data_IF_916754318895
#
_entry.id   IF_916754318895
#
_cell.length_a   1.000
_cell.length_b   1.000
_cell.length_c   1.000
_cell.angle_alpha   90.00
_cell.angle_beta   90.00
_cell.angle_gamma   90.00
#
_symmetry.space_group_name_H-M   'P 1'
#
loop_
_entity.id
_entity.type
_entity.pdbx_description
1 polymer ?
#
# COMPACT_ATOMS: atom_id res chain seq x y z
N UNK A 1 18.51 -18.82 7.13
CA UNK A 1 18.13 -17.18 6.64
C UNK A 1 16.89 -17.72 4.74
N UNK A 2 16.05 -17.19 4.91
CA UNK A 2 15.07 -17.37 4.07
C UNK A 2 15.67 -16.53 2.70
N UNK A 3 15.24 -17.84 1.56
CA UNK A 3 15.86 -16.77 0.28
C UNK A 3 14.79 -15.50 -0.21
N UNK A 4 15.33 -14.23 -0.07
CA UNK A 4 14.31 -13.02 -0.46
C UNK A 4 14.54 -12.60 -2.21
N UNK A 5 14.84 -13.51 -2.36
CA UNK A 5 15.06 -13.26 -4.45
C UNK A 5 13.79 -12.89 -4.51
N UNK A 6 13.84 -11.86 -5.53
CA UNK A 6 12.25 -11.85 -5.52
C UNK A 6 11.95 -11.81 -7.67
N UNK A 7 11.22 -12.65 -8.18
CA UNK A 7 10.57 -12.50 -9.26
C UNK A 7 9.01 -11.69 -9.31
N UNK A 8 8.77 -10.73 -9.87
CA UNK A 8 7.49 -10.48 -10.27
C UNK A 8 7.80 -9.98 -11.86
N UNK A 9 6.29 -10.11 -12.66
CA UNK A 9 6.13 -10.06 -14.07
C UNK A 9 7.59 -10.36 -15.11
N UNK A 10 8.38 -11.43 -14.62
CA UNK A 10 9.53 -11.29 -14.91
C UNK A 10 10.80 -10.59 -14.59
N UNK A 11 10.86 -9.65 -13.94
CA UNK A 11 11.71 -8.70 -13.26
C UNK A 11 11.99 -9.74 -11.85
N UNK A 12 13.51 -9.76 -12.41
CA UNK A 12 14.35 -10.23 -10.78
C UNK A 12 14.92 -9.62 -10.19
N UNK A 13 15.25 -9.46 -9.10
CA UNK A 13 15.84 -8.80 -7.61
C UNK A 13 16.55 -9.24 -6.52
N UNK A 14 17.43 -9.15 -5.91
CA UNK A 14 18.28 -9.99 -4.83
C UNK A 14 17.46 -10.02 -3.47
N UNK A 15 16.33 -9.06 -3.71
CA UNK A 15 15.52 -8.92 -2.38
C UNK A 15 13.93 -8.27 -3.06
N UNK A 16 12.61 -8.16 -2.46
CA UNK A 16 11.85 -7.73 -2.64
C UNK A 16 11.42 -6.03 -2.46
N UNK A 17 12.36 -5.48 -2.06
CA UNK A 17 12.34 -4.06 -1.33
C UNK A 17 12.99 -2.85 -2.70
N UNK A 18 12.03 -2.58 -3.02
CA UNK A 18 12.33 -1.81 -4.09
C UNK A 18 12.34 0.47 -3.55
N UNK A 19 13.07 0.80 -4.22
CA UNK A 19 12.82 2.26 -4.19
C UNK A 19 11.66 2.68 -5.00
N UNK A 20 10.78 3.22 -4.92
CA UNK A 20 9.75 4.05 -5.70
C UNK A 20 9.95 5.08 -6.08
N UNK A 21 9.51 5.34 -7.49
CA UNK A 21 9.18 6.40 -8.27
C UNK A 21 8.98 7.56 -7.30
N UNK A 22 10.25 8.33 -7.11
CA UNK A 22 9.90 9.30 -6.29
C UNK A 22 11.52 10.33 -6.46
N UNK A 23 11.52 11.53 -5.38
CA UNK A 23 13.02 11.92 -5.34
C UNK A 23 14.02 10.88 -4.82
N UNK A 24 13.99 10.26 -4.22
CA UNK A 24 15.06 9.00 -3.75
C UNK A 24 15.54 8.43 -5.04
N UNK A 25 15.03 8.76 -6.23
CA UNK A 25 15.65 8.14 -7.52
C UNK A 25 15.40 8.81 -8.80
N UNK A 26 15.65 9.93 -8.32
CA UNK A 26 15.80 10.86 -9.68
C UNK A 26 17.21 11.33 -10.25
N UNK A 27 18.38 10.88 -9.78
CA UNK A 27 19.78 10.91 -9.73
C UNK A 27 20.38 9.77 -9.85
N UNK A 28 21.37 9.62 -10.58
CA UNK A 28 22.43 8.30 -9.99
C UNK A 28 22.73 8.07 -8.90
N UNK A 29 23.65 9.53 -8.94
CA UNK A 29 24.00 9.21 -7.51
C UNK A 29 23.32 8.75 -6.50
N UNK A 30 21.83 8.86 -6.13
CA UNK A 30 21.25 8.54 -4.99
C UNK A 30 20.73 6.51 -5.32
N UNK A 31 20.53 6.74 -6.82
CA UNK A 31 20.50 5.24 -7.09
C UNK A 31 21.70 4.34 -6.91
N UNK A 32 22.91 4.71 -7.21
CA UNK A 32 23.80 4.08 -6.62
C UNK A 32 24.12 3.59 -5.02
N UNK A 33 23.90 4.91 -4.28
CA UNK A 33 24.01 4.60 -2.85
C UNK A 33 22.68 3.61 -2.18
N UNK A 34 21.88 3.89 -3.06
CA UNK A 34 20.42 3.30 -2.44
C UNK A 34 20.84 0.78 -2.83
N UNK A 35 21.64 1.04 -4.36
CA UNK A 35 22.14 -0.20 -4.30
C UNK A 35 23.42 -0.15 -3.43
N UNK A 36 23.98 0.62 -3.08
CA UNK A 36 25.12 -0.52 -2.46
C UNK A 36 24.68 -0.74 -1.04
N UNK A 37 23.63 0.31 -0.45
CA UNK A 37 23.09 0.28 1.19
C UNK A 37 21.89 -1.26 1.05
N UNK A 38 21.94 -2.12 -0.35
CA UNK A 38 21.37 -3.67 -0.32
C UNK A 38 19.54 -3.29 -0.82
N UNK A 39 19.42 -2.07 -1.58
CA UNK A 39 18.22 -2.28 -1.72
C UNK A 39 18.24 -3.36 -2.92
N UNK A 40 17.04 -3.93 -3.55
CA UNK A 40 16.89 -4.88 -4.44
C UNK A 40 16.52 -4.44 -5.80
N UNK A 41 15.90 -3.27 -6.06
CA UNK A 41 15.46 -2.65 -7.12
C UNK A 41 15.02 -1.31 -6.96
N UNK A 42 15.37 -0.55 -7.96
CA UNK A 42 14.47 1.27 -7.84
C UNK A 42 13.42 1.26 -9.16
N UNK A 43 12.44 2.13 -8.84
CA UNK A 43 11.69 2.06 -10.13
C UNK A 43 12.27 4.16 -9.99
N UNK A 44 13.01 4.18 -11.25
CA UNK A 44 13.66 5.56 -11.94
C UNK A 44 12.61 6.55 -11.67
N UNK A 45 13.16 8.00 -11.52
CA UNK A 45 12.21 9.02 -11.41
C UNK A 45 11.25 9.03 -12.26
N UNK A 46 9.49 9.56 -12.28
CA UNK A 46 8.99 9.43 -13.95
C UNK A 46 9.47 10.31 -14.65
N UNK A 47 9.95 9.67 -16.11
CA UNK A 47 10.05 10.71 -16.75
C UNK A 47 9.28 11.35 -17.85
N UNK A 48 9.36 12.37 -18.51
CA UNK A 48 8.53 12.59 -20.00
C UNK A 48 9.59 13.22 -20.93
N UNK A 49 8.73 14.00 -21.51
CA UNK A 49 9.07 14.36 -22.98
C UNK A 49 10.28 15.84 -22.39
N UNK A 50 10.97 16.43 -23.44
CA UNK A 50 11.49 17.78 -23.36
C UNK A 50 10.55 18.85 -24.24
N UNK A 51 10.58 19.44 -23.70
CA UNK A 51 11.13 20.44 -22.33
C UNK A 51 10.86 19.67 -21.63
N UNK A 52 11.10 19.83 -20.42
CA UNK A 52 10.97 19.02 -19.13
C UNK A 52 10.19 20.36 -18.00
N UNK A 53 9.79 19.47 -17.39
CA UNK A 53 8.70 20.49 -16.77
C UNK A 53 9.72 20.62 -15.46
N UNK A 54 8.73 22.21 -14.77
CA UNK A 54 9.81 23.14 -13.98
C UNK A 54 8.72 23.07 -12.57
N UNK A 55 9.22 22.63 -11.50
CA UNK A 55 9.12 22.41 -10.21
C UNK A 55 8.77 23.64 -9.30
N UNK A 56 7.86 23.71 -8.58
CA UNK A 56 7.88 24.93 -7.59
C UNK A 56 9.14 24.85 -6.24
N UNK A 57 9.27 25.89 -5.62
CA UNK A 57 9.87 25.53 -4.26
C UNK A 57 9.53 25.66 -3.08
N UNK A 58 9.55 24.80 -1.94
CA UNK A 58 8.58 24.56 -1.10
C UNK A 58 7.64 23.60 -2.05
N UNK A 59 7.76 22.16 -1.68
CA UNK A 59 6.87 21.53 -2.11
C UNK A 59 6.63 20.47 -1.31
N UNK A 60 7.14 20.78 -0.28
CA UNK A 60 6.82 18.98 0.89
C UNK A 60 5.86 19.84 2.09
N UNK A 61 4.78 19.39 2.24
CA UNK A 61 3.61 19.34 3.97
C UNK A 61 4.03 18.45 4.13
N UNK A 62 4.28 18.59 6.01
CA UNK A 62 3.78 17.57 6.83
C UNK A 62 3.04 17.27 7.42
N UNK A 63 2.33 16.25 7.97
CA UNK A 63 1.44 15.80 9.27
C UNK A 63 2.43 15.48 10.35
N UNK A 64 2.08 16.71 11.54
CA UNK A 64 2.59 16.69 12.91
C UNK A 64 1.36 15.42 14.15
N UNK A 65 1.79 14.38 14.53
CA UNK A 65 1.27 13.38 15.34
C UNK A 65 1.67 13.09 16.61
N UNK A 66 1.23 13.64 17.61
CA UNK A 66 1.55 12.94 19.07
C UNK A 66 3.56 13.14 18.95
N UNK A 67 3.54 14.40 18.41
CA UNK A 67 5.76 15.15 18.98
C UNK A 67 5.97 14.46 17.69
N UNK A 68 5.50 13.52 17.13
CA UNK A 68 6.11 12.95 15.59
C UNK A 68 5.87 13.71 14.27
N UNK A 69 7.18 14.83 13.90
CA UNK A 69 6.79 15.66 13.14
C UNK A 69 6.87 15.34 11.48
N UNK A 70 6.78 14.39 11.31
CA UNK A 70 6.64 13.47 9.67
C UNK A 70 5.82 12.30 10.45
N UNK A 71 4.72 12.49 10.48
CA UNK A 71 3.84 11.29 10.96
C UNK A 71 2.97 10.76 9.18
N UNK A 72 3.14 11.63 8.45
CA UNK A 72 2.38 11.61 7.01
C UNK A 72 3.39 13.05 6.39
N UNK A 73 3.77 12.58 4.93
CA UNK A 73 4.15 13.77 4.06
C UNK A 73 2.88 14.07 2.74
N UNK A 74 2.74 15.28 2.39
CA UNK A 74 2.13 15.70 1.27
C UNK A 74 3.46 15.82 0.12
N UNK A 75 3.09 16.09 -0.98
CA UNK A 75 4.05 17.10 -2.10
C UNK A 75 3.23 17.66 -2.94
N UNK A 76 3.37 18.28 -3.40
CA UNK A 76 3.01 19.33 -4.63
C UNK A 76 4.43 18.91 -6.05
N UNK A 77 5.24 17.92 -5.56
CA UNK A 77 6.15 17.69 -6.71
C UNK A 77 5.44 16.86 -8.23
N UNK A 78 6.54 17.09 -9.20
CA UNK A 78 5.87 16.99 -10.30
C UNK A 78 6.88 15.72 -10.87
N UNK A 79 6.90 15.10 -12.27
CA UNK A 79 7.66 14.27 -12.13
C UNK A 79 9.32 15.18 -12.82
N UNK A 80 10.28 14.48 -13.23
CA UNK A 80 11.33 14.90 -13.22
C UNK A 80 11.50 16.22 -13.64
N UNK A 81 12.62 17.07 -13.54
CA UNK A 81 12.50 18.53 -14.11
C UNK A 81 14.02 18.51 -14.56
N UNK A 82 14.75 17.11 -14.64
CA UNK A 82 15.75 17.08 -15.51
C UNK A 82 15.66 16.53 -16.71
N UNK A 83 16.46 16.97 -17.84
CA UNK A 83 16.31 16.80 -19.60
C UNK A 83 16.25 15.31 -19.61
N UNK A 84 15.79 15.02 -20.52
CA UNK A 84 15.54 13.39 -20.70
C UNK A 84 16.71 12.64 -21.42
N UNK A 85 18.14 13.24 -21.89
CA UNK A 85 19.25 12.77 -22.35
C UNK A 85 19.91 11.87 -21.25
N UNK A 86 19.97 13.60 -19.77
CA UNK A 86 21.04 13.09 -18.64
C UNK A 86 19.96 11.71 -18.01
N UNK A 87 18.68 11.78 -18.13
CA UNK A 87 18.10 10.09 -17.11
C UNK A 87 18.26 9.27 -18.52
N UNK A 88 18.53 9.67 -19.53
CA UNK A 88 18.77 7.70 -20.16
C UNK A 88 20.06 7.40 -20.23
N UNK A 89 20.85 8.54 -19.97
CA UNK A 89 22.54 7.90 -20.25
C UNK A 89 22.97 7.82 -18.48
N UNK A 90 22.60 7.71 -17.60
CA UNK A 90 22.05 7.87 -16.42
C UNK A 90 21.92 6.10 -16.17
N UNK A 91 20.60 6.12 -16.37
CA UNK A 91 19.94 4.75 -16.33
C UNK A 91 20.58 3.72 -17.42
N UNK A 92 21.27 4.12 -17.98
CA UNK A 92 22.12 3.50 -18.91
C UNK A 92 23.20 2.71 -17.81
N UNK A 93 24.02 3.63 -17.34
CA UNK A 93 25.07 3.54 -16.91
C UNK A 93 24.52 2.83 -15.68
N UNK A 94 23.73 3.69 -14.95
CA UNK A 94 23.78 2.49 -13.26
C UNK A 94 23.12 1.05 -13.98
N UNK A 95 22.62 0.63 -14.36
CA UNK A 95 22.22 -0.48 -15.38
C UNK A 95 22.99 -1.33 -15.76
N UNK A 96 24.04 -0.94 -16.43
CA UNK A 96 25.57 -1.88 -16.32
C UNK A 96 26.36 -1.93 -14.99
N UNK A 97 26.58 -0.96 -14.16
CA UNK A 97 27.16 -1.31 -12.96
C UNK A 97 26.66 -1.91 -11.99
N UNK A 98 24.86 -2.11 -12.10
CA UNK A 98 24.44 -2.93 -11.19
C UNK A 98 23.34 -4.07 -12.31
N UNK A 99 24.05 -4.95 -12.49
CA UNK A 99 22.96 -5.70 -13.51
C UNK A 99 22.45 -6.44 -13.22
N UNK A 100 22.86 -7.11 -11.59
CA UNK A 100 21.83 -7.78 -10.90
C UNK A 100 20.45 -7.38 -10.00
N UNK A 101 20.85 -6.06 -10.34
CA UNK A 101 19.55 -5.13 -9.41
C UNK A 101 18.24 -4.74 -10.20
N UNK A 102 16.94 -4.78 -9.62
CA UNK A 102 15.81 -4.52 -10.65
C UNK A 102 16.11 -2.78 -10.76
N UNK A 103 15.59 -2.04 -12.28
CA UNK A 103 15.81 -1.02 -12.42
C UNK A 103 14.54 -1.16 -13.84
N UNK A 104 13.68 -0.31 -13.23
CA UNK A 104 12.27 0.09 -13.71
C UNK A 104 12.21 1.78 -14.27
N UNK A 105 11.81 1.71 -15.23
CA UNK A 105 12.03 3.26 -15.58
C UNK A 105 10.12 3.57 -15.68
N UNK A 106 10.05 4.49 -14.84
CA UNK A 106 9.06 4.71 -14.84
C UNK A 106 8.53 6.47 -15.77
N UNK A 107 7.17 6.28 -16.47
CA UNK A 107 6.91 7.03 -17.77
C UNK A 107 5.53 7.81 -17.53
N UNK A 108 5.79 8.62 -17.86
CA UNK A 108 4.27 9.77 -18.33
C UNK A 108 4.31 10.91 -19.42
N UNK A 109 4.11 10.53 -20.31
CA UNK A 109 3.95 11.29 -21.45
C UNK A 109 2.64 11.60 -22.00
N UNK A 110 2.01 12.80 -22.86
CA UNK A 110 0.88 12.98 -23.58
C UNK A 110 -0.10 11.88 -23.70
N UNK A 111 -0.94 12.18 -23.69
CA UNK A 111 -2.07 10.52 -24.05
C UNK A 111 -2.64 10.70 -25.64
N UNK A 112 -1.38 10.16 -26.45
CA UNK A 112 -1.02 10.09 -27.92
C UNK A 112 -0.41 9.02 -28.41
N UNK A 113 -0.25 8.03 -28.73
CA UNK A 113 0.46 6.96 -28.96
C UNK A 113 1.60 7.56 -30.06
N UNK A 114 1.65 8.36 -30.62
CA UNK A 114 2.78 8.62 -31.07
C UNK A 114 4.32 9.06 -30.50
N UNK A 115 3.81 9.62 -28.96
CA UNK A 115 4.66 10.14 -27.92
C UNK A 115 5.03 9.13 -27.26
N UNK A 116 4.43 7.88 -27.00
CA UNK A 116 4.42 6.86 -26.39
C UNK A 116 5.29 5.51 -26.78
N UNK A 117 4.86 5.77 -28.49
CA UNK A 117 6.00 4.55 -29.30
C UNK A 117 7.33 5.59 -29.76
N UNK A 118 7.42 7.16 -29.61
CA UNK A 118 8.52 7.28 -29.70
C UNK A 118 9.48 7.26 -28.51
N UNK A 119 9.36 6.98 -27.34
CA UNK A 119 9.50 7.26 -26.00
C UNK A 119 10.31 5.47 -25.90
N UNK A 120 9.53 5.23 -25.46
CA UNK A 120 9.65 3.64 -25.56
C UNK A 120 11.11 2.56 -26.12
N UNK A 121 11.49 2.84 -27.14
CA UNK A 121 12.78 2.14 -27.71
C UNK A 121 13.85 2.82 -26.84
N UNK A 122 13.88 4.40 -26.87
CA UNK A 122 14.72 4.80 -25.74
C UNK A 122 14.99 4.59 -24.66
N UNK A 123 14.37 3.76 -23.56
CA UNK A 123 14.49 3.66 -22.64
C UNK A 123 14.78 2.60 -22.43
N UNK A 124 14.76 1.44 -24.11
CA UNK A 124 14.73 -0.19 -23.77
C UNK A 124 16.26 -0.36 -24.17
N UNK A 125 16.86 1.04 -24.89
CA UNK A 125 18.14 1.04 -24.97
C UNK A 125 18.69 1.11 -23.97
N UNK A 126 18.43 1.73 -23.18
CA UNK A 126 19.07 2.03 -21.81
C UNK A 126 19.62 0.58 -20.64
N UNK A 127 18.71 -0.66 -21.26
CA UNK A 127 18.92 -1.71 -20.67
C UNK A 127 18.23 -2.44 -19.61
N UNK A 128 17.34 -0.94 -19.05
CA UNK A 128 16.08 -1.18 -17.61
C UNK A 128 15.10 -2.56 -17.95
N UNK A 129 14.88 -3.21 -16.70
CA UNK A 129 14.60 -4.65 -16.97
C UNK A 129 13.03 -4.33 -17.07
N UNK A 130 12.24 -3.12 -17.00
CA UNK A 130 10.76 -3.10 -16.98
C UNK A 130 10.31 -1.45 -17.06
N UNK A 131 9.09 -1.12 -17.36
CA UNK A 131 8.68 0.48 -17.63
C UNK A 131 7.77 0.41 -16.73
N UNK A 132 6.99 1.35 -15.94
CA UNK A 132 6.29 1.72 -15.37
C UNK A 132 4.92 2.70 -15.52
N UNK A 133 4.25 2.34 -15.82
CA UNK A 133 3.21 3.81 -16.59
C UNK A 133 2.38 4.35 -15.33
N UNK A 134 3.00 5.73 -15.05
CA UNK A 134 2.76 6.54 -14.21
C UNK A 134 1.36 7.15 -14.71
N UNK A 135 0.40 6.46 -13.93
CA UNK A 135 -1.31 7.40 -13.70
C UNK A 135 -1.90 7.30 -12.93
N UNK A 136 -0.99 7.99 -11.90
CA UNK A 136 -1.42 8.06 -10.46
C UNK A 136 -1.18 9.42 -10.14
N UNK A 137 -0.87 10.24 -10.68
CA UNK A 137 0.09 11.32 -10.33
C UNK A 137 -0.75 12.56 -10.09
N UNK A 138 -1.30 12.43 -8.83
CA UNK A 138 -2.73 13.52 -8.75
C UNK A 138 -2.84 14.88 -8.42
N UNK A 139 -1.97 15.96 -8.79
CA UNK A 139 -1.30 17.16 -8.96
C UNK A 139 -0.75 17.28 -9.94
N UNK A 140 -0.37 18.16 -10.50
CA UNK A 140 -0.48 19.32 -11.97
C UNK A 140 -0.47 18.46 -12.94
N UNK A 141 -0.02 17.27 -13.01
CA UNK A 141 -0.13 17.00 -14.20
C UNK A 141 -1.32 16.44 -14.60
N UNK A 142 -2.15 16.48 -13.94
CA UNK A 142 -3.39 15.74 -14.05
C UNK A 142 -3.99 17.13 -14.52
N UNK A 143 -3.89 18.21 -14.07
CA UNK A 143 -4.90 19.62 -15.08
C UNK A 143 -4.11 19.55 -16.54
N UNK A 144 -2.82 18.68 -16.82
CA UNK A 144 -2.49 18.67 -18.26
C UNK A 144 -2.71 17.58 -19.27
N UNK A 145 -3.91 16.42 -18.32
CA UNK A 145 -4.79 15.64 -18.80
C UNK A 145 -3.63 14.37 -18.40
N UNK A 146 -2.90 14.15 -18.19
CA UNK A 146 -2.12 12.99 -17.71
C UNK A 146 -1.91 12.71 -16.46
N UNK A 147 -1.08 11.80 -15.95
CA UNK A 147 -0.95 11.13 -14.54
C UNK A 147 -2.66 10.37 -14.06
N UNK A 148 -3.48 10.81 -12.86
CA UNK A 148 -4.26 10.42 -12.33
C UNK A 148 -5.55 10.53 -13.37
N UNK A 149 -5.83 11.91 -14.03
CA UNK A 149 -6.82 11.74 -15.64
C UNK A 149 -7.32 10.91 -16.17
N UNK A 150 -5.71 10.66 -16.60
CA UNK A 150 -5.48 8.88 -16.92
C UNK A 150 -6.30 8.18 -16.32
N UNK A 151 -5.28 7.35 -15.23
CA UNK A 151 -5.47 6.44 -14.23
C UNK A 151 -7.03 6.19 -14.00
N UNK A 152 -7.98 7.40 -13.97
CA UNK A 152 -9.31 7.15 -13.50
C UNK A 152 -10.34 6.91 -14.37
N UNK A 153 -9.38 6.65 -15.91
CA UNK A 153 -10.66 6.56 -16.70
C UNK A 153 -9.81 5.22 -17.11
N UNK A 154 -10.71 3.87 -17.17
CA UNK A 154 -10.50 2.41 -17.47
C UNK A 154 -9.90 2.41 -18.96
N UNK A 155 -10.72 2.83 -19.97
CA UNK A 155 -10.61 3.17 -21.21
C UNK A 155 -9.26 3.15 -21.83
N UNK A 156 -8.70 4.71 -20.96
CA UNK A 156 -7.38 4.97 -21.44
C UNK A 156 -5.99 4.20 -20.69
N UNK A 157 -6.54 3.74 -19.49
CA UNK A 157 -5.63 2.98 -18.75
C UNK A 157 -5.35 1.75 -19.70
N UNK A 158 -6.30 1.40 -20.48
CA UNK A 158 -6.31 -0.01 -21.24
C UNK A 158 -5.70 0.06 -22.31
N UNK A 159 -6.25 1.77 -23.20
CA UNK A 159 -5.20 1.94 -24.35
C UNK A 159 -3.95 2.34 -24.09
N UNK A 160 -3.34 3.19 -23.27
CA UNK A 160 -2.20 3.27 -22.89
C UNK A 160 -1.90 1.67 -22.89
N UNK A 161 -1.50 0.72 -22.12
CA UNK A 161 -1.05 -0.15 -21.34
C UNK A 161 -0.64 -0.55 -22.86
N UNK A 162 -1.66 -0.85 -23.71
CA UNK A 162 -1.83 -1.65 -25.31
C UNK A 162 -0.53 -0.99 -26.20
N UNK A 163 -0.76 0.02 -26.32
CA UNK A 163 0.35 0.91 -27.17
C UNK A 163 2.15 0.79 -26.34
N UNK A 164 2.28 0.60 -25.17
CA UNK A 164 3.15 0.14 -24.77
C UNK A 164 3.76 -0.92 -24.77
N UNK A 165 3.03 -2.28 -24.39
CA UNK A 165 2.96 -3.51 -25.25
C UNK A 165 3.41 -3.88 -26.39
N UNK A 166 2.53 -3.13 -27.56
CA UNK A 166 3.13 -2.85 -28.90
C UNK A 166 4.26 -2.45 -29.45
N UNK A 167 4.66 -1.44 -28.39
CA UNK A 167 5.65 -0.42 -28.71
C UNK A 167 7.05 -0.83 -27.96
N UNK A 168 7.21 -1.57 -27.25
CA UNK A 168 8.26 -2.44 -26.66
C UNK A 168 8.09 -3.88 -25.82
N UNK A 169 9.59 -4.76 -25.80
CA UNK A 169 9.15 -6.17 -25.10
C UNK A 169 9.35 -6.11 -23.95
N UNK A 170 9.87 -5.11 -23.09
CA UNK A 170 9.85 -4.78 -21.40
C UNK A 170 8.55 -5.36 -21.32
N UNK A 171 8.69 -5.53 -19.73
CA UNK A 171 7.47 -6.18 -18.98
C UNK A 171 6.69 -4.07 -18.46
N UNK A 172 5.78 -4.45 -18.55
CA UNK A 172 5.17 -3.37 -17.97
C UNK A 172 4.21 -3.32 -17.08
N UNK A 173 4.85 -2.70 -15.67
CA UNK A 173 3.93 -2.44 -14.63
C UNK A 173 2.85 -1.28 -14.94
N UNK A 174 1.79 -1.43 -14.43
CA UNK A 174 0.80 -0.11 -14.48
C UNK A 174 0.46 0.47 -13.10
N UNK A 175 1.15 2.04 -12.72
CA UNK A 175 1.02 2.29 -11.62
C UNK A 175 -0.51 3.36 -11.08
N UNK A 176 -0.97 2.24 -10.61
CA UNK A 176 -2.46 2.95 -10.20
C UNK A 176 -2.69 3.88 -8.81
N UNK A 177 -3.76 4.81 -9.48
CA UNK A 177 -4.45 5.42 -8.70
C UNK A 177 -4.99 5.18 -7.49
N UNK A 178 -4.86 5.59 -6.37
CA UNK A 178 -5.78 4.96 -5.07
C UNK A 178 -7.24 6.28 -5.17
N UNK A 179 -7.33 7.65 -6.13
CA UNK A 179 -8.11 8.77 -5.94
C UNK A 179 -9.31 8.00 -6.76
N UNK A 180 -9.49 6.88 -6.67
CA UNK A 180 -11.11 5.95 -7.19
C UNK A 180 -11.70 5.38 -6.55
N UNK A 181 -13.48 4.87 -6.76
CA UNK A 181 -14.52 4.70 -6.14
C UNK A 181 -13.82 2.80 -6.18
N UNK A 182 -13.20 2.64 -7.21
CA UNK A 182 -12.72 1.03 -7.52
C UNK A 182 -11.56 0.73 -8.14
N UNK A 183 -10.94 0.26 -7.36
CA UNK A 183 -9.38 0.65 -7.72
C UNK A 183 -9.07 -0.80 -8.77
N UNK A 184 -10.41 -2.27 -8.84
CA UNK A 184 -9.97 -2.70 -9.82
C UNK A 184 -10.43 -2.94 -11.23
N UNK A 185 -11.29 -1.70 -11.50
CA UNK A 185 -11.58 -1.19 -12.51
C UNK A 185 -10.01 -0.50 -13.50
N UNK A 186 -9.10 -0.09 -12.98
CA UNK A 186 -7.85 0.77 -13.45
C UNK A 186 -7.34 -1.13 -13.53
N UNK A 187 -6.90 -1.26 -12.23
CA UNK A 187 -6.13 -2.76 -12.95
C UNK A 187 -6.96 -3.92 -13.78
N UNK A 188 -8.39 -4.53 -13.95
CA UNK A 188 -8.84 -4.89 -14.78
C UNK A 188 -8.38 -4.05 -16.32
N UNK A 189 -8.52 -2.85 -16.52
CA UNK A 189 -8.34 -2.47 -18.02
C UNK A 189 -6.86 -2.39 -18.11
N UNK A 190 -5.64 -2.48 -17.04
CA UNK A 190 -4.36 -2.59 -17.44
C UNK A 190 -4.14 -4.48 -17.81
N UNK A 191 -5.01 -5.19 -17.54
CA UNK A 191 -5.10 -6.37 -17.62
C UNK A 191 -5.71 -6.88 -18.80
N UNK A 192 -6.63 -6.13 -19.47
CA UNK A 192 -7.17 -6.23 -20.76
C UNK A 192 -6.26 -5.44 -21.77
N UNK A 193 -5.12 -4.72 -21.35
CA UNK A 193 -4.52 -3.76 -22.15
C UNK A 193 -2.79 -4.27 -22.15
N UNK A 194 -2.99 -5.73 -21.58
CA UNK A 194 -1.81 -6.61 -21.70
C UNK A 194 -0.21 -6.40 -20.95
N UNK A 195 -0.94 -5.47 -19.65
CA UNK A 195 0.05 -5.57 -18.42
C UNK A 195 0.63 -6.95 -18.09
N UNK A 196 1.96 -6.06 -17.75
CA UNK A 196 2.42 -7.48 -16.90
C UNK A 196 2.48 -7.55 -15.36
N UNK A 197 1.68 -6.54 -15.20
CA UNK A 197 1.71 -6.64 -13.58
C UNK A 197 1.17 -4.72 -13.38
N UNK A 198 0.61 -4.67 -11.97
CA UNK A 198 0.30 -3.63 -11.36
C UNK A 198 1.12 -3.11 -9.99
N UNK A 199 1.75 -1.93 -10.23
CA UNK A 199 1.82 -1.28 -9.01
C UNK A 199 0.58 -0.29 -8.03
N UNK A 200 1.07 -0.33 -6.72
CA UNK A 200 0.29 0.34 -6.06
C UNK A 200 -0.26 0.56 -4.76
N UNK A 201 -0.56 1.85 -3.99
CA UNK A 201 -0.87 3.01 -4.65
C UNK A 201 0.09 3.78 -4.80
N UNK A 202 -0.17 4.73 -5.81
CA UNK A 202 0.45 6.53 -5.91
C UNK A 202 -0.13 6.93 -4.43
N UNK A 203 -0.13 8.32 -4.54
CA UNK A 203 -0.20 9.06 -3.47
C UNK A 203 -1.99 9.87 -3.29
N UNK A 204 -2.23 9.39 -2.33
CA UNK A 204 -3.84 10.12 -2.38
C UNK A 204 -3.83 11.41 -2.05
N UNK A 205 -4.67 11.98 -2.73
CA UNK A 205 -5.15 13.58 -3.08
C UNK A 205 -5.54 14.13 -1.67
N UNK A 206 -4.94 14.91 -1.11
CA UNK A 206 -5.29 15.84 0.14
C UNK A 206 -4.88 17.21 0.38
N UNK A 207 -5.30 18.40 1.49
CA UNK A 207 -4.84 19.24 2.10
C UNK A 207 -3.96 18.26 3.20
N UNK A 208 -2.98 18.25 3.62
CA UNK A 208 -2.21 18.28 5.33
C UNK A 208 -2.64 19.31 6.52
N UNK A 209 -2.40 20.80 5.81
CA UNK A 209 -2.75 21.70 6.48
C UNK A 209 -3.09 22.96 5.90
N UNK A 210 -3.59 23.88 6.51
CA UNK A 210 -3.59 25.31 6.42
C UNK A 210 -2.53 25.87 7.12
N UNK A 211 -1.81 26.61 6.09
CA UNK A 211 -1.51 28.41 7.50
C UNK A 211 -2.40 29.35 7.44
N UNK A 212 -2.84 29.75 8.77
CA UNK A 212 -3.60 30.34 9.10
C UNK A 212 -3.88 31.61 8.91
N UNK A 213 -2.61 32.13 8.65
CA UNK A 213 -1.92 33.83 8.58
C UNK A 213 -1.67 34.05 7.33
N UNK A 214 -1.58 32.77 6.25
CA UNK A 214 -1.71 33.56 5.06
C UNK A 214 -3.16 32.93 4.05
N UNK A 215 -3.99 32.21 5.05
CA UNK A 215 -4.99 31.38 4.37
C UNK A 215 -4.76 30.40 3.27
N UNK A 216 -3.95 30.04 3.15
CA UNK A 216 -3.38 29.43 2.24
C UNK A 216 -3.16 27.79 2.42
N UNK A 217 -3.45 26.46 1.63
CA UNK A 217 -3.31 25.13 2.21
C UNK A 217 -1.49 25.09 2.01
N UNK A 218 -1.22 24.14 2.93
CA UNK A 218 0.38 23.61 3.22
C UNK A 218 0.54 22.71 2.09
N UNK A 219 1.83 22.33 1.69
CA UNK A 219 3.02 23.49 1.34
C UNK A 219 2.44 24.87 0.53
N UNK A 220 3.08 25.82 1.35
CA UNK A 220 2.44 27.34 0.48
C UNK A 220 3.71 27.80 -0.29
N UNK A 221 3.18 28.16 -1.26
CA UNK A 221 4.62 29.21 -2.38
C UNK A 221 3.90 30.79 -2.79
N UNK A 222 4.63 31.46 -2.32
CA UNK A 222 4.45 32.68 -2.72
C UNK A 222 2.64 32.91 -2.19
N UNK A 223 2.49 32.72 -0.83
CA UNK A 223 1.08 32.87 -0.33
C UNK A 223 -0.24 31.96 -1.00
N UNK A 224 0.05 31.04 -1.99
CA UNK A 224 -0.79 30.15 -2.44
C UNK A 224 -0.16 28.64 -1.94
N UNK A 225 -1.62 27.77 -2.19
CA UNK A 225 -1.06 26.48 -1.59
C UNK A 225 -2.41 25.70 -2.73
N UNK A 226 -2.37 24.67 -3.16
CA UNK A 226 -3.20 23.44 -3.73
C UNK A 226 -2.86 22.28 -2.75
N UNK A 227 -3.80 21.37 -3.50
CA UNK A 227 -3.79 19.98 -3.09
C UNK A 227 -2.82 19.15 -3.68
N UNK A 228 -2.58 18.29 -3.10
CA UNK A 228 -0.76 17.56 -2.98
C UNK A 228 -1.49 15.76 -2.82
N UNK A 229 -0.04 15.13 -3.03
CA UNK A 229 -0.28 13.66 -2.60
C UNK A 229 0.20 13.34 -1.08
N UNK A 230 -0.54 12.53 -0.43
CA UNK A 230 -0.64 12.37 0.52
C UNK A 230 0.34 10.75 1.00
N UNK A 231 1.05 10.28 1.73
CA UNK A 231 1.97 9.23 1.71
C UNK A 231 2.54 9.20 3.20
N UNK A 232 3.03 8.31 3.69
CA UNK A 232 3.21 7.40 4.18
C UNK A 232 2.90 6.80 5.28
N UNK A 233 2.79 6.36 6.41
CA UNK A 233 1.84 5.14 7.26
C UNK A 233 0.74 5.22 7.41
N UNK A 234 -0.30 6.48 7.40
CA UNK A 234 -1.76 6.63 7.26
C UNK A 234 -2.12 5.89 6.16
N UNK A 235 -1.09 6.40 4.61
CA UNK A 235 -1.72 5.45 4.11
C UNK A 235 -1.63 3.75 3.96
N UNK A 236 -1.15 3.10 4.76
CA UNK A 236 -0.91 1.74 4.81
C UNK A 236 -2.30 0.69 4.77
N UNK A 237 -3.60 1.01 5.80
CA UNK A 237 -4.51 0.52 5.21
C UNK A 237 -6.02 0.21 4.25
N UNK A 238 -4.94 1.80 3.50
CA UNK A 238 -6.16 2.36 2.03
C UNK A 238 -5.30 1.15 1.16
N UNK A 239 -3.74 1.33 1.28
CA UNK A 239 -2.96 0.61 0.23
C UNK A 239 -3.41 -1.14 0.27
N UNK A 240 -3.21 -1.60 1.77
CA UNK A 240 -3.64 -3.13 2.13
C UNK A 240 -4.73 -3.64 1.47
N UNK A 241 -5.91 -2.72 1.97
CA UNK A 241 -7.16 -3.29 1.05
C UNK A 241 -6.94 -2.74 -0.25
N UNK A 242 -6.53 -1.68 -0.99
CA UNK A 242 -6.64 -2.26 -2.31
C UNK A 242 -5.53 -3.28 -3.17
N UNK A 243 -5.02 -3.64 -2.53
CA UNK A 243 -3.72 -4.99 -2.70
C UNK A 243 -4.90 -6.25 -2.74
N UNK A 244 -5.44 -6.55 -1.51
CA UNK A 244 -6.17 -7.30 -1.13
C UNK A 244 -7.55 -7.66 -2.22
N UNK A 245 -7.69 -6.38 -2.34
CA UNK A 245 -9.07 -6.19 -3.68
C UNK A 245 -8.57 -6.58 -4.98
N UNK A 246 -7.52 -6.43 -5.46
CA UNK A 246 -7.04 -6.61 -6.97
C UNK A 246 -6.79 -8.28 -6.93
N UNK A 247 -5.88 -8.76 -5.39
CA UNK A 247 -5.46 -10.04 -5.43
C UNK A 247 -6.55 -11.45 -5.26
N UNK A 248 -7.46 -10.81 -4.87
CA UNK A 248 -8.87 -11.53 -4.77
C UNK A 248 -10.11 -11.58 -6.20
N UNK A 249 -9.38 -10.99 -7.00
CA UNK A 249 -10.15 -10.28 -8.38
C UNK A 249 -9.97 -11.16 -9.13
N UNK A 250 -11.48 -11.88 -9.75
CA UNK A 250 -11.43 -12.84 -10.63
C UNK A 250 -10.86 -13.24 -11.80
N UNK A 251 -11.62 -11.46 -11.97
CA UNK A 251 -11.37 -10.87 -13.67
C UNK A 251 -9.95 -10.26 -13.97
N UNK A 252 -8.71 -10.25 -13.08
CA UNK A 252 -7.40 -10.16 -12.92
C UNK A 252 -6.84 -11.43 -12.74
N UNK A 253 -6.47 -12.63 -12.60
CA UNK A 253 -6.59 -14.17 -11.98
C UNK A 253 -4.97 -13.93 -12.28
N UNK A 254 -4.11 -14.15 -10.81
CA UNK A 254 -3.06 -13.97 -10.69
C UNK A 254 -1.87 -13.17 -11.56
N UNK A 255 -2.89 -11.64 -11.37
CA UNK A 255 -1.97 -10.34 -12.12
C UNK A 255 -1.05 -10.18 -10.94
N UNK A 256 0.23 -9.67 -11.47
CA UNK A 256 1.62 -9.25 -10.34
C UNK A 256 1.13 -8.27 -9.34
N UNK A 257 1.65 -8.29 -8.66
CA UNK A 257 1.15 -6.92 -8.08
C UNK A 257 2.36 -6.46 -7.09
N UNK A 258 3.16 -5.22 -7.48
CA UNK A 258 3.43 -4.63 -6.65
C UNK A 258 3.31 -3.26 -5.46
N UNK A 259 3.46 -3.80 -4.72
CA UNK A 259 2.52 -3.24 -3.51
C UNK A 259 3.68 -1.60 -2.59
N UNK A 260 2.79 -0.78 -2.58
CA UNK A 260 3.06 0.22 -2.52
C UNK A 260 2.19 1.64 -1.36
N UNK A 261 2.65 1.96 -0.03
CA UNK A 261 2.15 2.85 0.37
C UNK A 261 2.49 2.47 2.06
N UNK A 262 3.01 3.49 3.06
CA UNK A 262 3.29 3.70 4.21
C UNK A 262 4.06 2.31 4.54
N UNK A 263 4.83 1.64 3.68
CA UNK A 263 5.77 1.22 4.40
C UNK A 263 6.82 1.31 4.88
N UNK A 264 7.14 1.03 6.02
CA UNK A 264 8.23 1.35 7.26
C UNK A 264 8.75 0.48 7.84
N UNK A 265 8.56 -0.92 7.90
CA UNK A 265 9.23 -1.98 9.03
C UNK A 265 8.87 -3.28 7.62
N UNK A 266 9.59 -4.20 8.38
CA UNK A 266 9.46 -5.25 7.84
C UNK A 266 8.06 -6.51 7.78
N UNK A 267 7.33 -6.37 8.81
CA UNK A 267 6.02 -6.49 9.27
C UNK A 267 5.33 -5.66 8.71
N UNK A 268 5.15 -4.54 7.90
CA UNK A 268 4.09 -3.43 6.97
C UNK A 268 4.65 -4.36 5.49
N UNK A 269 5.34 -4.85 5.40
CA UNK A 269 6.24 -5.78 3.96
C UNK A 269 5.33 -6.95 4.12
N UNK A 270 5.37 -7.82 4.92
CA UNK A 270 5.10 -8.92 4.71
C UNK A 270 3.60 -8.89 4.71
N UNK A 271 2.80 -8.09 5.15
CA UNK A 271 1.55 -7.86 5.42
C UNK A 271 0.47 -7.62 3.95
N UNK A 272 1.71 -6.81 3.26
CA UNK A 272 1.30 -6.61 1.66
C UNK A 272 1.82 -7.84 1.00
N UNK A 273 2.59 -8.84 1.18
CA UNK A 273 3.41 -9.71 0.40
C UNK A 273 1.69 -11.02 0.78
N UNK A 274 1.92 -11.20 1.93
CA UNK A 274 0.70 -11.89 2.35
C UNK A 274 -0.13 -11.72 1.82
N UNK A 275 -0.70 -10.32 1.63
CA UNK A 275 -2.09 -10.18 1.14
C UNK A 275 -1.99 -9.99 -0.67
N UNK A 276 -0.77 -10.59 -1.42
CA UNK A 276 -0.38 -10.62 -2.95
C UNK A 276 0.39 -10.11 -3.42
N UNK A 277 1.17 -9.15 -2.86
CA UNK A 277 2.34 -8.52 -3.50
C UNK A 277 3.54 -9.45 -3.83
N UNK A 278 4.39 -9.00 -4.63
CA UNK A 278 5.05 -9.81 -5.35
C UNK A 278 6.45 -9.10 -4.82
N UNK A 279 6.40 -7.81 -5.18
CA UNK A 279 7.61 -6.83 -4.57
C UNK A 279 6.73 -5.69 -3.44
N UNK A 280 7.48 -5.27 -2.99
CA UNK A 280 7.41 -4.02 -2.48
C UNK A 280 8.08 -2.58 -2.50
N UNK A 281 7.26 -1.18 -3.07
CA UNK A 281 8.18 -0.24 -3.74
C UNK A 281 7.99 0.76 -1.81
N UNK A 282 9.63 1.45 -1.69
CA UNK A 282 9.35 2.28 -0.40
C UNK A 282 9.81 3.77 -1.31
N UNK A 283 9.22 4.54 -0.05
CA UNK A 283 9.46 5.83 -0.42
C UNK A 283 9.97 6.94 0.81
N UNK A 284 8.45 7.16 1.58
CA UNK A 284 8.83 7.67 2.49
C UNK A 284 9.39 7.74 3.67
N UNK A 285 9.54 6.13 3.68
CA UNK A 285 10.68 5.63 4.85
C UNK A 285 11.72 5.72 4.65
N UNK A 286 12.44 5.34 3.13
CA UNK A 286 13.69 6.00 2.85
C UNK A 286 13.79 7.46 2.84
N UNK A 287 12.99 8.42 2.68
CA UNK A 287 13.25 9.95 2.77
C UNK A 287 13.47 10.24 3.95
N UNK A 288 12.79 9.51 5.06
CA UNK A 288 13.00 9.55 6.77
C UNK A 288 14.02 9.15 7.34
N UNK A 289 14.70 7.73 6.91
CA UNK A 289 15.43 7.16 7.53
C UNK A 289 17.03 6.86 6.91
N UNK A 290 16.67 7.27 6.12
CA UNK A 290 17.53 6.92 4.59
C UNK A 290 17.65 5.62 4.06
N UNK A 291 18.66 5.22 3.14
CA UNK A 291 18.78 4.32 2.15
C UNK A 291 19.01 2.63 3.59
N UNK A 292 19.97 3.13 4.21
CA UNK A 292 20.13 1.90 5.19
C UNK A 292 18.61 1.48 6.30
N UNK A 293 17.81 1.98 5.79
CA UNK A 293 16.84 1.04 6.33
C UNK A 293 16.30 0.12 5.81
N UNK A 294 16.53 -0.19 4.65
CA UNK A 294 16.37 -1.62 3.88
C UNK A 294 17.39 -2.77 4.58
N UNK A 295 18.25 -2.50 5.64
CA UNK A 295 18.58 -3.38 6.06
C UNK A 295 18.18 -4.39 7.51
N UNK A 296 17.12 -3.19 7.83
CA UNK A 296 16.29 -3.50 8.85
C UNK A 296 14.71 -4.24 8.17
N UNK A 297 14.29 -3.87 6.86
CA UNK A 297 13.80 -4.35 6.32
C UNK A 297 13.80 -5.74 6.01
N UNK A 298 14.71 -6.37 5.30
CA UNK A 298 15.39 -7.57 4.51
C UNK A 298 15.65 -8.24 5.87
N UNK A 299 16.55 -8.24 7.21
CA UNK A 299 16.79 -8.37 8.46
C UNK A 299 15.27 -9.49 8.95
N UNK A 300 14.50 -8.24 9.23
CA UNK A 300 13.40 -8.48 9.68
C UNK A 300 12.68 -9.15 9.41
N UNK A 301 12.05 -9.09 7.71
CA UNK A 301 11.26 -10.08 6.90
C UNK A 301 12.28 -11.84 6.96
N UNK A 302 13.44 -11.73 6.71
CA UNK A 302 14.31 -13.09 7.14
C UNK A 302 14.51 -13.54 7.94
N UNK A 303 14.62 -12.93 9.58
CA UNK A 303 14.12 -13.83 10.48
C UNK A 303 12.66 -14.05 10.89
N UNK A 304 11.27 -13.23 10.70
CA UNK A 304 10.67 -13.88 10.43
C UNK A 304 10.00 -14.58 9.77
N UNK A 305 10.34 -15.09 8.41
CA UNK A 305 10.27 -16.05 7.59
C UNK A 305 10.93 -17.31 7.82
N UNK A 306 12.13 -17.50 8.43
CA UNK A 306 13.14 -18.84 9.12
C UNK A 306 12.12 -18.74 10.29
N UNK A 307 11.88 -18.35 11.17
CA UNK A 307 11.12 -18.31 12.24
C UNK A 307 9.54 -19.57 12.14
N UNK A 308 9.22 -19.25 11.31
CA UNK A 308 7.51 -19.57 10.54
C UNK A 308 7.91 -21.02 9.93
N UNK A 309 9.36 -20.82 9.70
CA UNK A 309 9.75 -21.93 8.73
C UNK A 309 9.04 -21.97 7.27
N UNK A 310 9.31 -21.10 6.42
CA UNK A 310 9.01 -20.29 5.10
C UNK A 310 10.85 -19.79 4.61
N UNK A 311 10.82 -20.72 3.46
CA UNK A 311 11.95 -20.98 3.01
C UNK A 311 12.26 -19.82 1.70
N UNK A 312 11.39 -19.31 0.62
CA UNK A 312 11.24 -18.01 -0.04
C UNK A 312 9.69 -17.86 -0.48
N UNK A 313 10.10 -16.05 -0.29
CA UNK A 313 8.74 -15.37 -0.81
C UNK A 313 7.36 -15.85 -0.84
N UNK A 314 7.58 -16.83 -2.09
CA UNK A 314 6.21 -17.95 -2.66
C UNK A 314 5.81 -18.79 -1.86
N UNK A 315 6.13 -18.71 -0.46
CA UNK A 315 5.60 -19.61 0.73
C UNK A 315 4.08 -18.76 1.58
N UNK A 316 5.20 -17.21 1.63
CA UNK A 316 4.22 -16.32 1.57
C UNK A 316 3.21 -15.80 1.08
N UNK A 317 3.64 -15.62 -0.13
CA UNK A 317 2.70 -14.94 -1.10
C UNK A 317 1.55 -14.93 -1.11
N UNK A 318 0.30 -13.92 -0.41
CA UNK A 318 -1.31 -14.36 -0.72
C UNK A 318 -1.37 -15.43 0.26
N UNK A 319 -1.00 -15.65 1.15
CA UNK A 319 -1.57 -16.69 1.93
C UNK A 319 -2.39 -15.79 2.78
N UNK A 320 -2.95 -14.77 2.61
CA UNK A 320 -4.01 -14.44 3.27
C UNK A 320 -5.01 -13.71 2.35
N UNK A 321 -5.05 -13.99 1.23
CA UNK A 321 -6.42 -13.58 0.16
C UNK A 321 -7.31 -14.22 0.74
N UNK A 322 -6.91 -15.70 0.60
CA UNK A 322 -8.79 -16.52 1.02
C UNK A 322 -8.96 -16.16 2.06
N UNK A 323 -8.39 -15.42 3.17
CA UNK A 323 -9.62 -15.60 4.40
C UNK A 323 -9.81 -13.20 4.38
N UNK A 324 -9.70 -12.79 3.14
CA UNK A 324 -10.39 -11.69 2.97
C UNK A 324 -11.67 -11.98 1.93
N UNK A 325 -13.17 -11.90 2.96
CA UNK A 325 -14.35 -11.90 2.66
C UNK A 325 -14.91 -10.59 2.76
N UNK A 326 -16.16 -10.87 1.95
CA UNK A 326 -17.07 -9.76 2.07
C UNK A 326 -18.20 -9.96 3.77
N UNK A 327 -17.83 -8.60 4.24
CA UNK A 327 -18.97 -8.91 5.48
C UNK A 327 -20.07 -9.62 5.43
N UNK A 328 -20.60 -10.15 4.61
CA UNK A 328 -21.83 -11.22 4.55
C UNK A 328 -21.59 -12.50 4.55
N UNK A 329 -20.24 -13.02 4.52
CA UNK A 329 -19.94 -14.22 4.83
C UNK A 329 -19.15 -14.56 6.08
N UNK A 330 -19.24 -13.03 6.80
CA UNK A 330 -18.59 -13.34 7.99
C UNK A 330 -19.41 -14.48 9.60
N UNK A 331 -18.51 -15.00 10.36
CA UNK A 331 -18.97 -15.43 11.26
C UNK A 331 -20.07 -14.92 12.26
N UNK A 332 -21.69 -14.59 11.91
CA UNK A 332 -22.56 -13.90 12.98
C UNK A 332 -22.41 -14.53 14.69
N UNK A 333 -22.21 -15.88 14.62
CA UNK A 333 -22.29 -16.42 15.79
C UNK A 333 -21.04 -16.33 16.59
N UNK A 334 -19.80 -16.53 15.99
CA UNK A 334 -18.59 -15.45 16.56
C UNK A 334 -18.71 -14.72 17.77
N UNK A 335 -18.23 -14.97 18.76
CA UNK A 335 -18.68 -14.61 20.24
C UNK A 335 -17.23 -14.33 21.12
N UNK A 336 -16.94 -12.89 21.30
CA UNK A 336 -15.85 -13.12 22.34
C UNK A 336 -16.23 -12.10 23.42
N UNK A 337 -15.39 -12.42 24.95
CA UNK A 337 -15.80 -10.92 25.65
C UNK A 337 -14.15 -10.44 25.98
N UNK A 338 -14.56 -9.36 26.71
CA UNK A 338 -13.54 -8.43 27.04
C UNK A 338 -12.91 -8.96 28.59
N UNK A 339 -11.60 -9.48 29.07
CA UNK A 339 -11.02 -9.40 30.05
C UNK A 339 -10.05 -8.61 30.83
N UNK A 340 -10.68 -8.45 31.45
CA UNK A 340 -9.17 -6.48 32.28
C UNK A 340 -9.04 -7.80 33.49
N UNK A 341 -7.05 -7.57 32.85
CA UNK A 341 -6.29 -8.10 34.20
C UNK A 341 -6.50 -7.18 34.65
N UNK A 342 -6.93 -7.31 36.37
CA UNK A 342 -6.65 -6.30 37.63
C UNK A 342 -5.24 -6.22 38.17
N UNK A 343 -3.99 -7.47 38.21
CA UNK A 343 -2.87 -6.94 38.26
C UNK A 343 -2.30 -6.05 37.46
N UNK A 344 -2.32 -5.63 36.14
CA UNK A 344 -1.69 -5.37 35.05
C UNK A 344 -2.57 -3.47 34.80
N UNK A 345 -3.70 -3.48 35.61
CA UNK A 345 -4.93 -2.54 35.65
C UNK A 345 -4.00 -1.16 36.51
N UNK A 346 -3.86 -0.26 35.49
CA UNK A 346 -3.41 1.22 36.32
C UNK A 346 -4.56 1.61 36.59
N UNK A 347 -5.43 1.40 36.72
CA UNK A 347 -7.03 2.13 36.95
C UNK A 347 -7.09 3.63 36.54
N UNK A 348 -7.00 3.81 34.82
CA UNK A 348 -6.60 4.88 34.28
C UNK A 348 -8.18 5.49 33.61
N UNK A 349 -8.74 4.21 33.82
CA UNK A 349 -10.33 4.41 33.50
C UNK A 349 -10.96 4.38 32.02
N UNK A 350 -9.58 4.68 31.01
CA UNK A 350 -9.80 4.78 29.29
C UNK A 350 -11.05 4.21 29.17
N UNK A 351 -10.87 2.21 29.31
CA UNK A 351 -11.70 1.54 29.10
C UNK A 351 -13.01 1.29 29.15
N UNK A 352 -13.56 2.01 30.22
CA UNK A 352 -14.58 2.02 30.52
C UNK A 352 -15.13 3.65 30.19
N UNK A 353 -14.39 4.33 29.92
CA UNK A 353 -14.88 5.90 29.28
C UNK A 353 -15.34 5.49 27.76
N UNK A 354 -14.21 5.04 26.81
CA UNK A 354 -14.94 4.79 25.56
C UNK A 354 -15.61 3.90 25.81
N UNK A 355 -15.97 2.57 26.38
CA UNK A 355 -17.32 1.78 26.48
C UNK A 355 -18.98 2.50 26.98
N UNK A 356 -18.68 3.22 27.77
CA UNK A 356 -20.04 4.35 28.54
C UNK A 356 -20.22 5.37 27.78
N UNK A 357 -19.17 5.84 27.20
CA UNK A 357 -19.47 7.28 26.22
C UNK A 357 -20.12 6.89 24.99
N UNK A 358 -19.53 6.11 24.39
CA UNK A 358 -19.04 5.77 22.99
C UNK A 358 -19.26 4.16 22.54
N UNK A 359 -20.07 3.30 23.30
CA UNK A 359 -20.29 2.05 22.77
C UNK A 359 -21.07 1.18 23.65
N UNK A 360 -21.50 0.37 24.46
CA UNK A 360 -22.20 -0.03 25.29
C UNK A 360 -21.92 -0.74 26.65
N UNK A 361 -21.88 0.70 27.47
CA UNK A 361 -22.02 0.65 28.94
C UNK A 361 -21.37 -1.16 29.59
N UNK A 362 -20.74 -1.38 29.24
CA UNK A 362 -20.34 -3.35 29.69
C UNK A 362 -19.16 -2.92 30.26
N UNK A 363 -18.49 -1.50 30.90
CA UNK A 363 -17.67 -2.07 31.86
C UNK A 363 -17.93 -1.20 33.13
N UNK A 364 -17.74 -1.74 34.22
CA UNK A 364 -18.05 -1.00 35.66
C UNK A 364 -17.07 0.02 35.67
N UNK A 365 -17.40 1.43 36.15
CA UNK A 365 -16.44 2.03 37.03
C UNK A 365 -15.80 2.29 38.76
N UNK A 366 -16.70 1.31 39.03
CA UNK A 366 -16.79 1.16 40.78
C UNK A 366 -17.44 -0.62 40.70
N UNK A 367 -17.22 -1.07 41.74
CA UNK A 367 -17.53 -2.26 42.28
C UNK A 367 -17.35 -1.94 44.00
N UNK A 368 -18.21 -2.55 44.80
CA UNK A 368 -18.50 -2.47 45.90
C UNK A 368 -18.02 -0.35 46.66
N UNK A 369 -18.19 0.25 45.76
CA UNK A 369 -18.11 1.84 46.20
C UNK A 369 -16.25 2.23 46.25
N UNK A 370 -15.45 1.37 45.58
CA UNK A 370 -13.90 1.39 44.82
C UNK A 370 -14.17 1.27 43.70
N UNK A 371 -13.43 2.32 42.78
CA UNK A 371 -12.71 2.27 41.46
C UNK A 371 -12.53 1.12 41.00
N UNK A 372 -13.06 0.44 39.93
CA UNK A 372 -12.90 -1.19 39.73
C UNK A 372 -13.55 -1.23 38.18
N UNK A 373 -12.67 -1.89 37.30
CA UNK A 373 -13.43 -1.86 35.78
C UNK A 373 -13.30 -3.42 35.99
N UNK A 374 -14.79 -3.98 35.51
CA UNK A 374 -15.09 -5.29 35.29
C UNK A 374 -15.82 -5.37 34.38
N UNK A 375 -15.32 -6.22 33.45
CA UNK A 375 -16.79 -6.55 32.37
C UNK A 375 -17.43 -6.71 32.99
N UNK A 376 -19.05 -6.37 32.06
CA UNK A 376 -20.60 -7.08 32.37
C UNK A 376 -20.82 -8.18 31.54
N UNK A 377 -20.41 -9.33 31.37
CA UNK A 377 -20.41 -10.15 30.11
C UNK A 377 -21.66 -9.88 29.48
N UNK A 378 -23.19 -9.74 30.18
CA UNK A 378 -24.09 -9.93 29.59
C UNK A 378 -24.27 -8.27 28.99
N UNK A 379 -23.34 -7.48 28.95
CA UNK A 379 -23.70 -6.25 28.06
C UNK A 379 -22.59 -6.47 27.25
N UNK A 380 -21.38 -7.47 27.23
CA UNK A 380 -20.53 -6.70 26.49
C UNK A 380 -21.08 -7.45 24.96
N UNK A 381 -20.56 -6.77 23.80
CA UNK A 381 -20.80 -7.47 22.57
C UNK A 381 -19.08 -7.99 21.92
N UNK A 382 -18.42 -7.86 22.42
CA UNK A 382 -17.02 -8.22 21.68
C UNK A 382 -16.36 -6.84 20.78
N UNK A 383 -17.19 -6.07 21.22
CA UNK A 383 -16.56 -4.79 20.10
C UNK A 383 -15.34 -4.67 20.25
N UNK A 384 -14.27 -5.23 20.94
CA UNK A 384 -12.41 -4.83 21.08
C UNK A 384 -12.21 -3.14 21.47
N UNK A 385 -12.99 -2.11 21.65
CA UNK A 385 -12.40 -0.58 22.15
C UNK A 385 -11.55 -0.83 23.12
N UNK A 386 -12.65 -1.46 24.01
CA UNK A 386 -11.52 -1.19 25.49
C UNK A 386 -10.37 -1.56 25.38
N UNK A 387 -10.17 -2.57 24.86
CA UNK A 387 -8.99 -3.48 24.53
C UNK A 387 -7.74 -2.84 23.66
N UNK A 388 -8.29 -1.57 22.55
CA UNK A 388 -7.25 -1.06 21.44
C UNK A 388 -7.10 0.40 22.55
N UNK A 389 -7.86 1.20 23.29
CA UNK A 389 -7.94 1.93 24.09
C UNK A 389 -6.77 2.31 25.63
N UNK A 390 -6.30 0.79 25.95
CA UNK A 390 -5.78 0.11 27.20
C UNK A 390 -4.54 0.99 26.70
N UNK A 391 -3.65 2.03 26.98
CA UNK A 391 -2.49 1.87 27.30
C UNK A 391 -1.41 1.07 28.10
N UNK A 392 -2.02 -0.03 28.68
CA UNK A 392 -1.21 -1.25 29.15
C UNK A 392 -1.11 -2.23 27.92
N UNK A 393 -0.23 -2.82 27.71
CA UNK A 393 -0.22 -3.59 26.07
C UNK A 393 -0.38 -5.33 27.35
N UNK A 394 -1.48 -5.93 26.69
CA UNK A 394 -1.69 -7.08 26.71
C UNK A 394 -2.63 -7.12 28.48
N UNK A 395 -3.34 -6.07 28.94
CA UNK A 395 -4.28 -5.69 30.29
C UNK A 395 -5.34 -6.24 29.83
N UNK A 396 -5.61 -6.40 28.96
CA UNK A 396 -7.37 -6.66 27.84
C UNK A 396 -7.03 -7.09 27.38
N UNK A 397 -7.85 -8.34 27.22
CA UNK A 397 -7.92 -9.60 26.26
C UNK A 397 -9.24 -9.84 25.81
N UNK A 398 -9.73 -10.32 24.49
CA UNK A 398 -10.63 -10.88 24.45
C UNK A 398 -10.25 -12.19 24.30
N UNK A 399 -11.88 -13.39 24.80
CA UNK A 399 -11.52 -14.07 25.24
C UNK A 399 -13.29 -14.91 24.32
N UNK A 400 -12.85 -16.48 24.01
CA UNK A 400 -14.11 -17.19 22.76
C UNK A 400 -14.89 -17.25 24.18
N UNK A 401 -16.54 -16.92 23.80
CA UNK A 401 -17.02 -17.68 24.57
C UNK A 401 -18.39 -18.47 23.74
N UNK A 402 -18.24 -18.10 22.51
CA UNK A 402 -19.15 -19.19 21.74
C UNK A 402 -18.85 -20.52 21.14
N UNK A 403 -19.48 -21.68 21.12
CA UNK A 403 -19.65 -23.08 21.32
C UNK A 403 -19.14 -23.32 19.67
N UNK A 404 -18.51 -22.48 18.48
CA UNK A 404 -17.54 -22.75 17.32
C UNK A 404 -18.76 -23.04 16.45
N UNK A 405 -19.68 -22.80 16.25
CA UNK A 405 -20.75 -22.65 15.49
C UNK A 405 -20.70 -21.40 14.16
N UNK A 406 -21.23 -21.89 13.05
CA UNK A 406 -20.99 -21.24 11.82
C UNK A 406 -22.37 -20.65 11.79
N UNK A 407 -23.05 -19.12 11.53
CA UNK A 407 -24.06 -18.66 10.43
C UNK A 407 -23.51 -17.56 9.98
N UNK A 408 -23.92 -17.06 8.81
CA UNK A 408 -23.35 -15.73 8.20
C UNK A 408 -24.80 -15.33 7.99
N UNK A 409 -24.44 -13.64 7.63
CA UNK A 409 -25.68 -12.75 6.48
C UNK A 409 -26.42 -13.23 5.64
N UNK A 410 -26.27 -13.72 5.02
CA UNK A 410 -26.94 -14.29 3.46
C UNK A 410 -28.30 -15.61 3.87
N UNK A 411 -28.04 -15.85 5.04
CA UNK A 411 -29.11 -17.09 5.63
C UNK A 411 -29.66 -16.07 7.06
N UNK A 412 -29.14 -15.27 7.77
CA UNK A 412 -30.00 -14.77 8.77
C UNK A 412 -31.28 -14.35 8.51
N UNK A 413 -31.96 -14.62 9.52
CA UNK A 413 -33.97 -14.15 9.26
C UNK A 413 -33.63 -12.61 9.57
N UNK A 414 -32.78 -12.32 9.44
CA UNK A 414 -33.17 -10.59 9.14
C UNK A 414 -32.40 -10.04 8.18
N UNK A 415 -31.85 -11.06 7.36
CA UNK A 415 -31.77 -10.60 5.68
C UNK A 415 -33.08 -10.54 5.10
N UNK A 416 -33.31 -9.03 4.64
CA UNK A 416 -34.85 -9.31 3.55
C UNK A 416 -34.43 -10.26 2.56
N UNK A 417 -33.06 -10.20 1.95
CA UNK A 417 -32.71 -10.60 0.79
C UNK A 417 -32.23 -12.39 0.54
N UNK A 418 -33.06 -12.98 1.93
CA UNK A 418 -32.56 -14.06 2.16
C UNK A 418 -33.14 -15.47 1.15
N UNK A 419 -34.35 -14.74 0.93
CA UNK A 419 -35.34 -15.68 -0.40
C UNK A 419 -34.69 -15.53 -1.75
N UNK A 420 -34.53 -17.07 -1.67
CA UNK A 420 -33.73 -17.77 -2.91
C UNK A 420 -32.16 -17.99 -3.46
N UNK A 421 -31.16 -17.63 -2.35
CA UNK A 421 -30.12 -18.75 -1.65
C UNK A 421 -30.28 -20.09 -1.65
N UNK A 422 -31.07 -20.65 -2.96
CA UNK A 422 -30.67 -22.36 -3.41
C UNK A 422 -29.28 -22.80 -3.95
N UNK A 423 -28.50 -22.94 -3.47
CA UNK A 423 -26.98 -23.60 -3.97
C UNK A 423 -26.05 -22.54 -4.10
N UNK A 424 -25.30 -21.99 -3.21
CA UNK A 424 -23.41 -21.64 -3.73
C UNK A 424 -22.64 -21.31 -2.57
N UNK A 425 -21.45 -21.14 -2.52
CA UNK A 425 -20.38 -22.51 -2.93
C UNK A 425 -20.51 -23.46 -1.77
N UNK A 426 -19.51 -24.14 -2.08
CA UNK A 426 -19.51 -25.25 -0.52
C UNK A 426 -18.37 -24.48 0.21
N UNK A 427 -18.41 -25.10 1.61
CA UNK A 427 -17.72 -24.77 3.08
C UNK A 427 -15.97 -24.67 2.84
N UNK A 428 -15.89 -23.44 3.48
CA UNK A 428 -14.06 -23.00 3.58
C UNK A 428 -13.77 -24.49 3.79
N UNK A 429 -12.69 -24.89 2.80
CA UNK A 429 -12.13 -26.06 2.61
C UNK A 429 -11.42 -26.04 4.32
N UNK A 430 -11.51 -27.70 5.27
CA UNK A 430 -10.88 -27.53 6.03
C UNK A 430 -9.40 -27.84 5.81
N UNK A 431 -8.43 -26.62 6.25
CA UNK A 431 -7.08 -27.19 5.87
C UNK A 431 -6.37 -28.34 7.05
N UNK A 432 -6.09 -29.51 6.41
CA UNK A 432 -5.56 -30.48 7.03
C UNK A 432 -4.84 -30.04 7.55
N UNK A 433 -4.47 -29.65 9.08
CA UNK A 433 -2.87 -29.64 9.56
C UNK A 433 -2.06 -30.66 9.20
N UNK A 434 -1.15 -30.29 8.44
CA UNK A 434 0.16 -30.81 7.84
C UNK A 434 1.21 -30.70 9.53
N UNK A 435 0.91 -32.11 9.63
CA UNK A 435 2.77 -32.66 10.63
C UNK A 435 3.62 -32.46 9.87
#
# INVERSE_FOLDING_TARGET
MADLRCTIAGITSPNPFWLASAPPTDKAYNVNRAFEAGWGGVVWKTLGLDPHVVNVSSRYGAVQWNGQRIAGLNNIELITDRPLDVNLREIAQVKRDWPDRALIVSLMVPCNERDWKWILPLVEDTGADAVELNFGCPHGMSERGMGAAVGQVPEYVEMVTRWVKEGTKLPCLVKLTPNISDIRMGSRAAYKGGADGVSLINTINSIVAVDLDQMAPMPTVDGKGTHGGYCGPAVKPIALNMVAEIARDPETPNLPISGIGGISSWRDAAEFMVLGAGSVQVCTAAMHYGFRIVTDLADGLSNWMDEKGYATLDDIRGRAVPNVTDWKYLNLKYDIKARIDQDRCIQCGLCHIACEDTSHQAITAEKDGVRHFEVVDAECVGCNLCMHVCPVEQCITMERVDAGDYANWTTHPNNPARANAGAGPAEPAKHAKAA
#
